data_IF_359395966327
#
_entry.id   IF_359395966327
#
_cell.length_a   1.000
_cell.length_b   1.000
_cell.length_c   1.000
_cell.angle_alpha   90.00
_cell.angle_beta   90.00
_cell.angle_gamma   90.00
#
_symmetry.space_group_name_H-M   'P 1'
#
loop_
_entity.id
_entity.type
_entity.pdbx_description
1 polymer ?
#
# COMPACT_ATOMS: atom_id res chain seq x y z
N UNK A 1 -20.44 -6.95 -13.36
CA UNK A 1 -18.84 -6.19 -12.15
C UNK A 1 -17.75 -6.41 -12.90
N UNK A 2 -17.62 -5.58 -13.53
CA UNK A 2 -15.70 -6.07 -13.56
C UNK A 2 -15.60 -6.02 -12.77
N UNK A 3 -14.96 -7.29 -12.36
CA UNK A 3 -13.34 -7.91 -11.21
C UNK A 3 -12.27 -7.07 -12.00
N UNK A 4 -12.06 -5.89 -12.18
CA UNK A 4 -11.25 -4.95 -12.34
C UNK A 4 -9.81 -5.83 -11.75
N UNK A 5 -9.24 -6.46 -12.47
CA UNK A 5 -7.83 -7.72 -11.96
C UNK A 5 -6.45 -6.55 -12.21
N UNK A 6 -7.00 -5.32 -11.75
CA UNK A 6 -5.95 -4.84 -11.61
C UNK A 6 -4.99 -5.00 -10.46
N UNK A 7 -3.35 -4.71 -11.29
CA UNK A 7 -2.67 -5.38 -10.49
C UNK A 7 -1.84 -3.73 -9.99
N UNK A 8 -1.44 -3.31 -8.44
CA UNK A 8 -1.08 -2.69 -7.59
C UNK A 8 0.03 -2.40 -7.23
N UNK A 9 0.70 -1.94 -7.30
CA UNK A 9 2.64 -1.87 -6.76
C UNK A 9 2.22 -0.96 -5.68
N UNK A 10 2.84 -1.75 -4.00
CA UNK A 10 2.64 -0.95 -2.89
C UNK A 10 3.96 -0.81 -2.63
N UNK A 11 4.55 0.85 -2.72
CA UNK A 11 6.09 0.70 -1.66
C UNK A 11 5.76 1.34 -0.59
N UNK A 12 6.48 0.88 0.35
CA UNK A 12 6.07 0.87 2.21
C UNK A 12 7.20 1.66 2.73
N UNK A 13 6.99 2.65 3.11
CA UNK A 13 8.42 3.12 3.95
C UNK A 13 8.24 2.66 5.38
N UNK A 14 9.48 2.50 5.86
CA UNK A 14 9.65 1.71 7.32
C UNK A 14 10.49 3.03 8.19
N UNK A 15 9.98 2.95 9.24
CA UNK A 15 10.51 3.85 10.53
C UNK A 15 12.38 3.59 10.61
N UNK A 16 12.97 2.52 10.45
CA UNK A 16 14.45 2.11 9.61
C UNK A 16 15.05 3.09 8.41
N UNK A 17 14.15 3.77 7.78
CA UNK A 17 14.83 4.19 6.18
C UNK A 17 14.33 3.12 5.47
N UNK A 18 14.27 2.49 5.56
CA UNK A 18 14.21 0.84 4.63
C UNK A 18 12.89 1.02 3.39
N UNK A 19 12.99 1.07 2.42
CA UNK A 19 11.66 1.01 1.14
C UNK A 19 11.67 -0.71 1.10
N UNK A 20 9.76 -0.91 1.38
CA UNK A 20 9.74 -2.50 0.78
C UNK A 20 8.83 -2.20 -0.15
N UNK A 21 8.46 -3.23 -1.41
CA UNK A 21 7.74 -3.15 -2.56
C UNK A 21 6.50 -4.32 -2.49
N UNK A 22 5.41 -4.38 -2.36
CA UNK A 22 4.69 -5.59 -2.47
C UNK A 22 3.87 -5.19 -4.02
N UNK A 23 3.14 -6.46 -4.11
CA UNK A 23 2.19 -6.34 -5.18
C UNK A 23 0.71 -7.20 -4.90
N UNK A 24 -0.29 -6.04 -4.85
CA UNK A 24 -1.44 -6.34 -4.85
C UNK A 24 -2.37 -6.79 -6.13
N UNK A 25 -2.73 -8.38 -5.93
CA UNK A 25 -2.83 -8.88 -7.28
C UNK A 25 -5.01 -8.91 -7.48
N UNK A 26 -5.13 -8.36 -6.52
CA UNK A 26 -6.67 -8.45 -6.82
C UNK A 26 -7.22 -6.87 -6.39
N UNK A 27 -6.93 -5.73 -7.03
CA UNK A 27 -7.06 -4.74 -7.71
C UNK A 27 -7.13 -4.13 -5.79
N UNK A 28 -8.37 -3.07 -5.76
CA UNK A 28 -8.16 -2.16 -4.34
C UNK A 28 -8.60 -2.87 -3.08
N UNK A 29 -9.11 -4.37 -3.19
CA UNK A 29 -9.37 -5.48 -2.11
C UNK A 29 -8.06 -6.07 -1.65
N UNK A 30 -6.92 -6.11 -2.07
CA UNK A 30 -5.51 -6.87 -2.46
C UNK A 30 -5.17 -5.76 -1.65
N UNK A 31 -4.83 -4.22 -1.70
CA UNK A 31 -4.31 -2.64 -1.21
C UNK A 31 -4.95 -2.60 -0.18
N UNK A 32 -6.07 -2.93 0.40
CA UNK A 32 -6.72 -2.75 2.04
C UNK A 32 -5.88 -4.19 2.44
N UNK A 33 -6.16 -4.89 2.38
CA UNK A 33 -5.62 -6.23 2.90
C UNK A 33 -3.61 -6.20 3.49
N UNK A 34 -3.08 -5.79 2.30
CA UNK A 34 -1.33 -5.05 2.37
C UNK A 34 -1.47 -4.09 3.85
N UNK A 35 -2.28 -3.23 3.43
CA UNK A 35 -2.27 -2.04 4.64
C UNK A 35 -2.84 -2.46 6.17
N UNK A 36 -3.44 -3.43 6.31
CA UNK A 36 -4.12 -4.30 7.50
C UNK A 36 -3.01 -4.96 7.88
N UNK A 37 -2.19 -5.90 6.80
CA UNK A 37 -1.16 -6.71 7.43
C UNK A 37 0.20 -5.72 7.96
N UNK A 38 0.16 -4.40 7.20
CA UNK A 38 1.21 -3.91 7.52
C UNK A 38 1.10 -3.11 9.12
N UNK A 39 -0.15 -2.96 9.23
CA UNK A 39 -0.76 -2.34 11.14
C UNK A 39 -0.55 -3.53 11.74
N UNK A 40 -0.96 -4.97 11.54
CA UNK A 40 -0.67 -5.63 12.37
C UNK A 40 1.00 -6.42 12.36
N UNK A 41 1.50 -6.47 11.46
CA UNK A 41 3.02 -7.34 11.43
C UNK A 41 4.13 -6.38 11.29
N UNK A 42 3.74 -4.75 11.07
CA UNK A 42 5.27 -4.37 10.93
C UNK A 42 5.15 -3.58 12.09
N UNK A 43 5.94 -3.87 13.22
CA UNK A 43 6.19 -3.21 14.70
C UNK A 43 7.52 -3.29 15.03
N UNK A 44 8.19 -2.71 16.26
CA UNK A 44 9.22 -1.59 16.29
C UNK A 44 9.97 -0.40 15.67
N UNK A 45 11.27 -1.39 15.26
CA UNK A 45 11.82 -0.78 13.94
C UNK A 45 11.69 -0.84 12.50
N UNK A 46 10.74 -1.99 12.20
CA UNK A 46 10.18 -1.90 10.99
C UNK A 46 8.87 -1.33 10.33
N UNK A 47 8.76 -0.84 11.68
CA UNK A 47 7.09 -0.26 11.75
C UNK A 47 6.71 0.80 10.44
N UNK A 48 5.64 0.70 9.67
CA UNK A 48 5.76 1.26 8.84
C UNK A 48 5.57 3.02 8.95
N UNK A 49 5.44 3.30 7.85
CA UNK A 49 4.88 5.24 8.06
C UNK A 49 4.06 5.49 7.42
N UNK A 50 4.40 5.39 5.77
CA UNK A 50 3.42 4.78 4.72
C UNK A 50 3.73 4.69 3.76
N UNK A 51 2.76 3.97 2.88
CA UNK A 51 3.03 3.81 1.32
C UNK A 51 2.17 3.88 0.19
N UNK A 52 3.16 4.00 -0.30
CA UNK A 52 2.44 4.55 -2.05
C UNK A 52 1.84 3.77 -3.12
N UNK A 53 0.38 3.74 -3.35
CA UNK A 53 0.11 2.48 -4.22
C UNK A 53 0.18 3.61 -6.07
N UNK A 54 0.29 2.42 -6.49
CA UNK A 54 0.58 2.47 -7.74
C UNK A 54 0.21 1.72 -8.62
N UNK A 55 -1.27 1.99 -9.81
CA UNK A 55 -1.44 1.37 -10.65
C UNK A 55 -0.13 0.93 -12.06
N UNK A 56 -0.25 -0.83 -11.91
CA UNK A 56 0.85 -1.13 -11.96
C UNK A 56 1.18 -0.59 -13.88
N UNK A 57 -0.04 -0.63 -14.03
CA UNK A 57 -0.08 -0.37 -16.03
C UNK A 57 0.79 0.49 -16.46
N UNK A 58 -0.51 1.89 -15.84
CA UNK A 58 0.11 3.35 -16.30
C UNK A 58 0.80 3.70 -15.38
N UNK A 59 1.44 3.36 -14.51
CA UNK A 59 2.12 3.75 -13.22
C UNK A 59 2.20 4.88 -12.54
N UNK A 60 0.78 5.14 -12.67
CA UNK A 60 0.10 5.98 -12.14
C UNK A 60 -0.23 6.17 -10.73
N UNK A 61 0.26 6.95 -9.93
CA UNK A 61 -0.05 6.88 -8.05
C UNK A 61 -1.56 7.27 -7.81
N UNK A 62 -2.16 6.23 -7.18
CA UNK A 62 -3.59 6.10 -7.28
C UNK A 62 -3.98 6.56 -5.54
N UNK A 63 -3.21 5.98 -4.90
CA UNK A 63 -3.40 6.33 -3.16
C UNK A 63 -1.96 6.39 -2.52
N UNK A 64 -2.05 7.15 -1.17
CA UNK A 64 -1.15 7.44 -0.44
C UNK A 64 -1.78 6.87 1.28
N UNK A 65 -1.29 6.54 1.45
CA UNK A 65 -1.69 6.29 3.02
C UNK A 65 -0.41 6.00 3.83
N UNK A 66 -0.66 6.96 5.16
CA UNK A 66 0.12 7.46 5.85
C UNK A 66 -0.72 6.73 7.50
N UNK A 67 0.75 5.77 8.37
CA UNK A 67 -0.04 4.88 9.40
C UNK A 67 -0.61 5.88 9.83
N UNK A 68 -1.72 5.65 10.18
CA UNK A 68 -3.00 6.06 10.86
C UNK A 68 -3.83 6.94 9.82
N UNK A 69 -3.52 7.30 9.11
CA UNK A 69 -4.91 7.94 8.13
C UNK A 69 -4.50 7.73 6.64
N UNK A 70 -5.14 7.77 5.70
CA UNK A 70 -5.34 7.71 4.35
C UNK A 70 -5.49 9.37 3.89
N UNK A 71 -4.24 10.02 3.78
CA UNK A 71 -4.63 11.77 2.99
C UNK A 71 -5.18 11.50 1.86
N UNK A 72 -5.63 10.70 0.91
CA UNK A 72 -6.60 10.58 -0.09
C UNK A 72 -7.74 10.37 -0.28
N UNK A 73 -7.97 10.31 0.70
CA UNK A 73 -9.72 9.65 0.71
C UNK A 73 -9.91 11.58 1.51
N UNK A 74 -11.36 12.20 1.09
CA UNK A 74 -11.91 13.33 2.21
C UNK A 74 -12.87 12.38 3.05
#
# INVERSE_FOLDING_TARGET
MEKSNKVYVVNVKLLNGNWVKYRAVQGSAGVKRLVKYFDEHFVGENKWLFCNVYEKESQQQVANYLNGKNPTRP
#
